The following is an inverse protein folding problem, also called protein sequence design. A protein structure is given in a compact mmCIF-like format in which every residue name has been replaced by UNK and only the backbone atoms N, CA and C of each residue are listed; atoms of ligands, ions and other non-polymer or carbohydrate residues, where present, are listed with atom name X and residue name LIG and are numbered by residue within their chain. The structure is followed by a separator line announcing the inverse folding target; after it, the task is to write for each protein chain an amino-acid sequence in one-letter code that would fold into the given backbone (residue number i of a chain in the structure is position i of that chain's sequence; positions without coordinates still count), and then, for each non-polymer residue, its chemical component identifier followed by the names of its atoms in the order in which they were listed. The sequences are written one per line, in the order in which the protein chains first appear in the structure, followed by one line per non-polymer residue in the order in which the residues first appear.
data_IF_855661190754
#
_entry.id   IF_855661190754
#
_cell.length_a   1.000
_cell.length_b   1.000
_cell.length_c   1.000
_cell.angle_alpha   90.00
_cell.angle_beta   90.00
_cell.angle_gamma   90.00
#
_symmetry.space_group_name_H-M   'P 1'
#
loop_
_entity.id
_entity.type
_entity.pdbx_description
1 polymer ?
#
# COMPACT_ATOMS: atom_id res chain seq x y z
N UNK A 1 23.69 -24.31 8.88
CA UNK A 1 22.77 -23.17 9.11
C UNK A 1 21.55 -22.96 8.58
N UNK A 2 20.33 -22.90 9.99
CA UNK A 2 19.41 -23.45 9.65
C UNK A 2 18.55 -22.57 8.90
N UNK A 3 18.51 -21.36 8.92
CA UNK A 3 17.98 -20.02 7.66
C UNK A 3 17.68 -20.33 6.96
N UNK A 4 18.59 -21.26 6.29
CA UNK A 4 19.05 -22.03 4.86
C UNK A 4 18.13 -22.94 4.61
N UNK A 5 17.88 -24.31 5.50
CA UNK A 5 17.25 -25.26 5.42
C UNK A 5 15.70 -25.02 5.49
N UNK A 6 15.38 -23.87 6.22
CA UNK A 6 14.00 -23.33 6.55
C UNK A 6 13.29 -22.85 4.84
N UNK A 7 14.51 -22.27 4.19
CA UNK A 7 14.30 -21.42 3.24
C UNK A 7 13.75 -22.47 1.88
N UNK A 8 15.00 -23.66 2.25
CA UNK A 8 14.55 -25.02 1.13
C UNK A 8 13.48 -25.31 1.44
N UNK A 9 13.20 -25.40 2.32
CA UNK A 9 11.40 -26.44 2.59
C UNK A 9 10.71 -25.29 2.41
N UNK A 10 10.94 -24.12 2.57
CA UNK A 10 9.32 -23.13 2.33
C UNK A 10 9.53 -23.24 0.38
N UNK A 11 10.43 -23.15 -0.12
CA UNK A 11 10.38 -23.21 -1.62
C UNK A 11 9.61 -24.53 -2.24
N UNK A 12 9.43 -26.08 -1.31
CA UNK A 12 8.60 -26.89 -1.58
C UNK A 12 7.15 -27.09 -1.30
N UNK A 13 6.89 -26.07 -0.33
CA UNK A 13 5.57 -25.96 0.40
C UNK A 13 4.71 -24.71 -0.97
N UNK A 14 5.53 -23.68 -1.03
CA UNK A 14 5.22 -22.81 -2.28
C UNK A 14 5.41 -23.35 -3.76
N UNK A 15 4.14 -24.58 -3.87
CA UNK A 15 4.18 -24.75 -5.22
C UNK A 15 4.55 -24.31 -6.24
N UNK A 16 5.13 -23.97 -7.13
CA UNK A 16 5.54 -23.86 -8.67
C UNK A 16 5.26 -22.34 -8.65
N UNK A 17 6.33 -21.30 -8.10
CA UNK A 17 5.53 -20.37 -8.37
C UNK A 17 6.02 -19.79 -9.60
N UNK A 18 5.40 -19.66 -10.96
CA UNK A 18 5.30 -19.82 -12.11
C UNK A 18 6.35 -18.18 -12.51
N UNK A 19 7.84 -18.67 -12.13
CA UNK A 19 8.16 -17.36 -12.50
C UNK A 19 8.03 -17.03 -13.89
N UNK A 20 7.27 -15.65 -13.98
CA UNK A 20 6.80 -15.29 -15.19
C UNK A 20 8.14 -14.34 -15.73
N UNK A 21 9.12 -14.95 -16.78
CA UNK A 21 9.97 -14.46 -17.54
C UNK A 21 9.64 -13.26 -18.69
N UNK A 22 9.29 -12.20 -18.51
CA UNK A 22 9.12 -11.69 -19.21
C UNK A 22 10.38 -10.97 -19.77
N UNK A 23 10.54 -11.16 -21.34
CA UNK A 23 11.61 -10.66 -21.93
C UNK A 23 11.37 -9.37 -22.57
N UNK A 24 12.13 -8.16 -23.30
CA UNK A 24 12.06 -7.04 -23.91
C UNK A 24 13.30 -6.73 -24.91
N UNK A 25 12.68 -6.78 -26.24
CA UNK A 25 13.93 -7.00 -26.92
C UNK A 25 13.97 -5.23 -27.78
N UNK A 26 14.81 -4.84 -27.10
CA UNK A 26 15.24 -2.96 -28.42
C UNK A 26 16.56 -3.28 -28.89
N UNK A 27 16.32 -2.85 -30.61
CA UNK A 27 17.05 -2.91 -31.61
C UNK A 27 17.46 -1.14 -31.29
N UNK A 28 18.75 -1.15 -31.52
CA UNK A 28 19.61 0.22 -31.05
C UNK A 28 20.19 0.55 -32.65
N UNK A 29 20.05 1.63 -33.02
CA UNK A 29 20.95 1.72 -34.62
C UNK A 29 21.70 3.26 -34.27
N UNK A 30 22.91 3.02 -34.30
CA UNK A 30 23.84 3.73 -33.68
C UNK A 30 24.77 4.51 -35.13
N UNK A 31 24.63 5.98 -35.38
CA UNK A 31 24.46 6.25 -36.29
C UNK A 31 26.16 7.25 -36.21
N UNK A 32 26.68 7.70 -34.89
CA UNK A 32 27.98 8.08 -34.54
C UNK A 32 27.97 8.11 -33.35
N UNK A 33 29.51 7.74 -32.69
CA UNK A 33 29.93 7.56 -31.58
C UNK A 33 29.25 8.38 -30.53
N UNK A 34 29.06 8.03 -29.08
CA UNK A 34 28.59 8.50 -27.98
C UNK A 34 27.97 7.73 -26.91
N UNK A 35 27.53 7.95 -25.71
CA UNK A 35 26.97 7.58 -24.85
C UNK A 35 25.60 7.76 -24.50
N UNK A 36 24.76 6.62 -24.49
CA UNK A 36 22.88 6.83 -24.27
C UNK A 36 22.40 6.13 -23.18
N UNK A 37 21.64 6.83 -22.25
CA UNK A 37 20.47 6.11 -21.27
C UNK A 37 19.60 5.53 -21.84
N UNK A 38 19.10 4.15 -21.44
CA UNK A 38 17.69 3.41 -22.35
C UNK A 38 17.41 3.42 -20.59
N UNK A 39 16.03 3.70 -20.72
CA UNK A 39 15.34 3.61 -19.69
C UNK A 39 14.08 2.44 -20.13
N UNK A 40 13.41 1.76 -19.41
CA UNK A 40 12.37 0.89 -19.86
C UNK A 40 10.87 1.23 -18.72
N UNK A 41 9.86 1.73 -18.78
CA UNK A 41 8.93 1.48 -17.93
C UNK A 41 7.84 0.82 -18.78
N UNK A 42 7.50 0.33 -17.95
CA UNK A 42 6.44 -0.57 -17.98
C UNK A 42 5.01 -0.76 -16.79
N UNK A 43 3.78 -0.90 -17.15
CA UNK A 43 2.82 -1.73 -16.15
C UNK A 43 2.77 -3.12 -15.91
N UNK A 44 2.67 -3.23 -14.68
CA UNK A 44 2.98 -5.01 -14.03
C UNK A 44 1.78 -5.02 -13.49
N UNK A 45 0.80 -5.92 -13.44
CA UNK A 45 -0.46 -6.63 -12.55
C UNK A 45 0.11 -7.41 -11.65
N UNK A 46 -0.84 -7.27 -10.29
CA UNK A 46 -0.13 -7.98 -9.35
C UNK A 46 0.76 -7.34 -8.37
N UNK A 47 0.81 -5.18 -8.23
CA UNK A 47 0.91 -5.38 -7.08
C UNK A 47 0.22 -4.61 -7.03
N UNK A 48 -0.46 -3.66 -5.84
CA UNK A 48 -1.47 -3.35 -5.01
C UNK A 48 -1.05 -2.99 -4.11
N UNK A 49 -1.64 -1.35 -3.47
CA UNK A 49 -1.55 -1.20 -1.83
C UNK A 49 -2.94 -0.88 -1.43
N UNK A 50 -2.49 -0.74 0.09
CA UNK A 50 -4.08 -0.20 0.68
C UNK A 50 -3.23 1.17 1.88
N UNK A 51 -3.97 2.02 2.16
CA UNK A 51 -3.65 3.05 3.01
C UNK A 51 -4.94 2.77 4.42
N UNK A 52 -3.85 2.90 5.31
CA UNK A 52 -4.23 2.35 6.86
C UNK A 52 -4.01 3.73 7.98
N UNK A 53 -4.82 3.88 8.57
CA UNK A 53 -4.44 5.12 9.60
C UNK A 53 -4.33 4.67 11.07
N UNK A 54 -4.18 5.65 11.26
CA UNK A 54 -3.85 5.12 13.10
C UNK A 54 -3.92 6.52 13.70
N UNK A 55 -4.79 6.96 14.46
CA UNK A 55 -5.59 8.68 15.03
C UNK A 55 -5.56 8.12 16.38
N UNK A 56 -4.60 9.06 17.46
CA UNK A 56 -4.75 9.10 18.86
C UNK A 56 -4.95 10.39 19.07
N UNK A 57 -5.88 10.52 20.10
CA UNK A 57 -6.25 11.66 20.95
C UNK A 57 -5.63 12.22 21.65
N UNK A 58 -5.07 13.27 22.39
CA UNK A 58 -4.64 13.37 23.91
C UNK A 58 -5.56 14.42 24.39
N UNK A 59 -6.24 14.46 25.33
CA UNK A 59 -7.10 15.23 25.48
C UNK A 59 -6.77 16.12 26.81
N UNK A 60 -5.64 16.15 27.23
CA UNK A 60 -5.09 17.05 28.67
C UNK A 60 -3.88 18.11 27.40
N UNK A 61 -3.43 17.55 26.51
CA UNK A 61 -2.69 18.40 25.48
C UNK A 61 -3.29 19.15 24.02
N UNK A 62 -4.65 18.71 24.27
CA UNK A 62 -5.22 19.21 23.17
C UNK A 62 -4.85 18.89 22.11
N UNK A 63 -4.07 17.66 21.50
CA UNK A 63 -3.11 17.32 20.51
C UNK A 63 -3.78 15.97 19.93
N UNK A 64 -3.73 15.84 18.23
CA UNK A 64 -4.29 14.71 17.66
C UNK A 64 -2.92 14.35 16.96
N UNK A 65 -2.79 12.85 16.90
CA UNK A 65 -1.60 12.19 16.37
C UNK A 65 -2.16 11.61 15.04
N UNK A 66 -1.57 11.58 13.90
CA UNK A 66 -2.33 10.80 12.58
C UNK A 66 -1.32 10.25 12.27
N UNK A 67 -1.18 9.01 12.51
CA UNK A 67 -0.09 8.19 12.01
C UNK A 67 -0.83 7.18 10.26
N UNK A 68 -0.12 7.24 9.15
CA UNK A 68 -0.76 6.82 7.53
C UNK A 68 0.50 5.85 7.58
N UNK A 69 -0.02 4.68 7.12
CA UNK A 69 0.80 3.69 6.94
C UNK A 69 0.25 3.08 5.47
N UNK A 70 0.95 2.60 4.81
CA UNK A 70 0.80 2.04 3.54
C UNK A 70 0.85 0.72 3.49
N UNK A 71 0.11 -0.68 3.27
CA UNK A 71 0.22 -1.95 3.30
C UNK A 71 0.38 -2.54 1.52
N UNK A 72 1.40 -2.95 1.29
CA UNK A 72 1.92 -3.20 -0.38
C UNK A 72 1.53 -4.42 -0.18
N UNK A 73 1.07 -5.07 -1.23
CA UNK A 73 0.69 -6.60 -1.70
C UNK A 73 1.18 -6.76 -2.98
N UNK A 74 2.23 -7.80 -3.30
CA UNK A 74 2.73 -7.68 -4.33
C UNK A 74 2.55 -9.64 -4.83
N UNK A 75 2.35 -9.44 -5.92
CA UNK A 75 2.79 -10.78 -6.63
C UNK A 75 3.10 -11.20 -7.77
N UNK A 76 3.67 -9.90 -8.57
CA UNK A 76 3.82 -9.55 -9.60
C UNK A 76 5.08 -10.22 -10.37
N UNK A 77 5.62 -11.03 -9.40
CA UNK A 77 6.90 -12.47 -9.81
C UNK A 77 8.26 -11.55 -9.85
N UNK A 78 8.25 -9.91 -10.02
CA UNK A 78 9.43 -9.63 -9.97
C UNK A 78 9.90 -9.22 -8.66
N UNK A 79 11.43 -8.95 -8.46
CA UNK A 79 12.33 -8.96 -7.49
C UNK A 79 11.78 -7.66 -6.88
N UNK A 80 11.86 -7.39 -5.32
CA UNK A 80 11.31 -5.72 -4.74
C UNK A 80 12.37 -5.72 -3.92
N UNK A 81 13.93 -6.14 -3.91
CA UNK A 81 14.84 -5.92 -3.23
C UNK A 81 15.19 -4.51 -3.37
N UNK A 82 15.46 -3.43 -2.31
CA UNK A 82 15.84 -2.76 -2.59
C UNK A 82 15.19 -1.57 -3.06
N UNK A 83 14.27 -1.58 -3.53
CA UNK A 83 13.38 -0.25 -4.71
C UNK A 83 12.67 0.71 -3.97
N UNK A 84 13.22 1.99 -5.23
CA UNK A 84 12.34 2.99 -4.56
C UNK A 84 10.91 2.93 -5.07
N UNK A 85 9.76 2.87 -4.02
CA UNK A 85 8.39 3.05 -4.36
C UNK A 85 7.54 4.17 -3.46
N UNK A 86 7.04 4.75 -4.14
CA UNK A 86 5.79 5.70 -5.18
C UNK A 86 4.46 5.07 -4.15
N UNK A 87 3.66 5.70 -3.69
CA UNK A 87 2.63 5.38 -3.11
C UNK A 87 1.88 6.20 -3.91
N UNK A 88 0.57 6.17 -4.71
CA UNK A 88 -0.48 7.27 -4.72
C UNK A 88 -1.97 6.97 -4.57
N UNK A 89 -2.90 7.53 -3.91
CA UNK A 89 -3.97 7.42 -3.59
C UNK A 89 -4.98 8.19 -4.49
N UNK A 90 -4.22 8.97 -5.35
CA UNK A 90 -5.06 9.32 -6.76
C UNK A 90 -5.94 7.75 -6.85
N UNK A 91 -7.24 7.96 -7.52
CA UNK A 91 -7.41 6.53 -8.33
C UNK A 91 -7.59 7.21 -10.03
N UNK A 92 -6.95 6.67 -10.83
CA UNK A 92 -6.64 7.24 -12.19
C UNK A 92 -7.83 7.61 -12.81
N UNK A 93 -8.66 6.20 -12.56
CA UNK A 93 -10.08 5.89 -13.44
C UNK A 93 -11.02 6.78 -13.30
N UNK A 94 -10.84 8.16 -12.13
CA UNK A 94 -12.30 8.74 -11.46
C UNK A 94 -11.60 9.89 -12.49
N UNK A 95 -12.52 10.26 -13.61
CA UNK A 95 -12.26 11.44 -14.22
C UNK A 95 -12.35 12.68 -13.07
N UNK A 96 -11.97 14.40 -13.23
CA UNK A 96 -12.22 15.13 -12.83
C UNK A 96 -13.41 15.43 -12.08
N UNK A 97 -14.26 14.76 -12.08
CA UNK A 97 -15.52 15.33 -10.92
C UNK A 97 -15.00 15.31 -9.83
N UNK A 98 -14.72 16.22 -9.06
CA UNK A 98 -15.07 16.30 -7.28
C UNK A 98 -16.00 15.61 -6.96
N UNK A 99 -16.11 14.37 -5.82
CA UNK A 99 -16.88 13.79 -5.80
C UNK A 99 -17.70 14.65 -4.42
N UNK A 100 -18.94 14.47 -3.79
CA UNK A 100 -19.20 14.99 -3.08
C UNK A 100 -18.82 15.00 -1.79
N UNK A 101 -17.88 15.70 -0.60
CA UNK A 101 -17.54 15.45 0.27
C UNK A 101 -18.22 15.65 1.56
N UNK A 102 -19.32 14.75 2.33
CA UNK A 102 -19.73 15.43 3.24
C UNK A 102 -18.45 15.21 4.57
N UNK A 103 -19.21 16.11 5.70
CA UNK A 103 -18.47 16.54 6.70
C UNK A 103 -18.60 15.57 7.83
N UNK A 104 -17.35 14.97 8.15
CA UNK A 104 -17.00 13.86 9.04
C UNK A 104 -16.51 14.90 10.31
N UNK A 105 -17.90 15.22 10.97
CA UNK A 105 -17.74 15.51 12.46
C UNK A 105 -17.42 14.27 13.28
N UNK A 106 -15.90 14.59 13.97
CA UNK A 106 -15.79 13.89 15.22
C UNK A 106 -16.34 14.32 16.70
N UNK A 107 -17.13 13.31 16.87
CA UNK A 107 -18.12 13.78 18.51
C UNK A 107 -17.13 12.89 19.40
N UNK A 108 -17.09 13.74 21.15
CA UNK A 108 -16.35 12.66 22.10
C UNK A 108 -17.53 11.75 22.22
N UNK A 109 -17.10 9.94 22.61
CA UNK A 109 -17.72 9.43 23.01
C UNK A 109 -18.74 9.79 24.16
N UNK A 110 -19.94 9.75 23.68
CA UNK A 110 -21.05 10.14 24.86
C UNK A 110 -21.84 9.19 25.83
N UNK A 111 -21.28 8.68 26.81
CA UNK A 111 -21.74 7.67 27.34
C UNK A 111 -23.31 7.59 27.84
N UNK A 112 -23.88 6.69 27.47
CA UNK A 112 -25.50 7.16 27.67
C UNK A 112 -25.50 6.47 29.07
N UNK A 113 -26.23 7.62 29.78
CA UNK A 113 -26.26 7.66 31.15
C UNK A 113 -27.88 6.39 31.28
N UNK A 114 -28.04 5.15 31.65
CA UNK A 114 -28.62 4.80 31.59
C UNK A 114 -29.63 4.89 33.33
N UNK A 115 -30.37 6.38 32.62
CA UNK A 115 -30.95 6.81 33.71
C UNK A 115 -32.48 5.66 34.45
N UNK A 116 -31.70 4.91 35.75
CA UNK A 116 -32.50 4.36 36.67
C UNK A 116 -33.86 4.70 36.72
N UNK A 117 -35.01 4.45 36.09
CA UNK A 117 -36.01 4.64 36.29
C UNK A 117 -36.53 4.00 37.66
N UNK A 118 -35.70 4.87 39.01
CA UNK A 118 -36.56 4.51 40.25
C UNK A 118 -37.96 4.89 40.36
N UNK A 119 -38.93 3.55 40.18
CA UNK A 119 -39.37 3.95 40.30
C UNK A 119 -40.22 4.10 41.93
N UNK A 120 -40.65 5.50 42.10
CA UNK A 120 -40.74 6.19 43.17
C UNK A 120 -42.76 5.67 43.50
N UNK A 121 -42.90 5.31 44.70
CA UNK A 121 -44.30 4.50 45.04
C UNK A 121 -45.90 5.14 44.77
#
# INVERSE_FOLDING_TARGET
NKVETLKKELSQISGVQRKLKRSIIVELEVLKEGTTDLKVSYLVRGASWNPIYDARANFEKSEVELVSYGVIKQVTGEDWLEVDCSLSTAKPRIGGSMPYVASWFLRPYQREVLSDKVSAP
#
